data_IF_632575992449
#
_entry.id   IF_632575992449
#
_cell.length_a   1.000
_cell.length_b   1.000
_cell.length_c   1.000
_cell.angle_alpha   90.00
_cell.angle_beta   90.00
_cell.angle_gamma   90.00
#
_symmetry.space_group_name_H-M   'P 1'
#
loop_
_entity.id
_entity.type
_entity.pdbx_description
1 polymer ?
#
# COMPACT_ATOMS: atom_id res chain seq x y z
N UNK A 1 -13.94 -16.81 8.59
CA UNK A 1 -13.83 -16.30 7.34
C UNK A 1 -15.29 -15.38 7.22
N UNK A 2 -14.62 -13.58 7.64
CA UNK A 2 -15.66 -13.28 7.38
C UNK A 2 -16.07 -11.89 5.86
N UNK A 3 -15.20 -12.75 4.99
CA UNK A 3 -16.09 -12.67 3.71
C UNK A 3 -16.94 -12.34 3.09
N UNK A 4 -17.45 -11.23 2.83
CA UNK A 4 -18.48 -10.20 1.86
C UNK A 4 -19.89 -10.04 3.60
N UNK A 5 -19.22 -9.61 4.15
CA UNK A 5 -20.24 -8.87 5.29
C UNK A 5 -20.32 -7.74 5.29
N UNK A 6 -21.52 -7.11 4.54
CA UNK A 6 -21.60 -5.52 4.02
C UNK A 6 -22.10 -4.78 4.77
N UNK A 7 -22.63 -5.77 5.96
CA UNK A 7 -23.50 -4.71 7.25
C UNK A 7 -22.24 -5.13 8.21
N UNK A 8 -20.92 -5.40 8.57
CA UNK A 8 -19.81 -5.81 9.88
C UNK A 8 -19.64 -4.15 9.18
N UNK A 9 -19.11 -3.30 10.57
CA UNK A 9 -19.00 -1.39 10.57
C UNK A 9 -17.65 -2.18 11.67
N UNK A 10 -17.50 -2.72 12.37
CA UNK A 10 -16.49 -2.94 13.70
C UNK A 10 -16.04 -4.65 14.22
N UNK A 11 -14.40 -4.44 13.77
CA UNK A 11 -13.68 -5.50 14.04
C UNK A 11 -12.86 -5.35 15.09
N UNK A 12 -12.96 -5.91 16.22
CA UNK A 12 -12.09 -5.72 17.20
C UNK A 12 -11.09 -7.26 17.63
N UNK A 13 -10.28 -7.39 16.66
CA UNK A 13 -9.25 -9.00 17.30
C UNK A 13 -8.39 -9.25 18.89
N UNK A 14 -8.75 -10.04 19.25
CA UNK A 14 -8.06 -10.10 20.17
C UNK A 14 -6.42 -10.23 20.52
N UNK A 15 -6.30 -10.24 21.45
CA UNK A 15 -3.93 -10.04 22.13
C UNK A 15 -3.81 -11.36 21.54
N UNK A 16 -4.74 -12.81 21.94
CA UNK A 16 -4.29 -13.96 21.15
C UNK A 16 -4.12 -14.60 20.11
N UNK A 17 -4.79 -13.12 18.85
CA UNK A 17 -4.51 -12.81 17.46
C UNK A 17 -2.94 -13.25 16.94
N UNK A 18 -2.32 -14.27 16.22
CA UNK A 18 -0.70 -13.72 15.99
C UNK A 18 -1.01 -13.60 14.15
N UNK A 19 -2.34 -13.77 13.61
CA UNK A 19 -2.33 -14.25 11.67
C UNK A 19 -3.59 -13.65 11.65
N UNK A 20 -3.34 -13.24 10.55
CA UNK A 20 -5.01 -12.96 9.74
C UNK A 20 -5.20 -13.47 8.63
N UNK A 21 -5.43 -14.13 8.59
CA UNK A 21 -6.00 -15.24 6.56
C UNK A 21 -5.71 -14.15 5.86
N UNK A 22 -5.61 -15.19 4.63
CA UNK A 22 -6.25 -14.52 3.31
C UNK A 22 -7.35 -14.15 3.42
N UNK A 23 -7.83 -13.15 2.74
CA UNK A 23 -9.37 -12.38 2.53
C UNK A 23 -10.29 -12.56 3.55
N UNK A 24 -9.82 -12.57 5.10
CA UNK A 24 -10.53 -12.61 6.19
C UNK A 24 -11.36 -11.88 6.34
N UNK A 25 -11.56 -10.51 5.51
CA UNK A 25 -12.59 -9.09 5.64
C UNK A 25 -12.28 -8.75 4.55
N UNK A 26 -12.60 -9.50 3.34
CA UNK A 26 -12.20 -9.13 2.11
C UNK A 26 -13.87 -8.35 1.59
N UNK A 27 -14.24 -7.67 0.73
CA UNK A 27 -15.51 -6.98 0.54
C UNK A 27 -16.40 -7.21 2.04
N UNK A 28 -15.74 -6.45 2.81
CA UNK A 28 -16.68 -6.33 4.22
C UNK A 28 -16.81 -4.30 3.92
N UNK A 29 -17.70 -3.97 3.08
CA UNK A 29 -17.66 -2.97 2.30
C UNK A 29 -18.40 -1.92 3.42
N UNK A 30 -18.99 -2.44 4.74
CA UNK A 30 -19.57 -1.38 5.43
C UNK A 30 -18.47 -1.27 6.35
N UNK A 31 -17.44 -1.63 6.13
CA UNK A 31 -16.13 -1.46 7.37
C UNK A 31 -15.78 0.04 7.60
N UNK A 32 -15.92 0.00 9.12
CA UNK A 32 -15.47 1.63 8.96
C UNK A 32 -14.55 1.64 10.43
N UNK A 33 -14.17 0.55 11.12
CA UNK A 33 -12.98 0.59 12.02
C UNK A 33 -12.71 -0.88 12.70
N UNK A 34 -11.48 -0.83 12.28
CA UNK A 34 -10.74 -2.28 12.98
C UNK A 34 -9.78 -2.43 14.23
N UNK A 35 -9.27 -2.33 15.35
CA UNK A 35 -8.62 -2.88 16.04
C UNK A 35 -7.92 -3.91 15.95
N UNK A 36 -6.90 -3.86 15.33
CA UNK A 36 -5.91 -4.78 15.55
C UNK A 36 -5.07 -5.27 16.82
N UNK A 37 -5.19 -6.53 17.53
CA UNK A 37 -4.37 -6.95 18.26
C UNK A 37 -2.85 -6.51 18.28
N UNK A 38 -2.17 -6.68 19.64
CA UNK A 38 -0.60 -6.23 19.44
C UNK A 38 0.33 -7.10 18.89
N UNK A 39 -0.15 -8.81 18.80
CA UNK A 39 0.81 -9.80 18.68
C UNK A 39 0.52 -10.58 17.51
N UNK A 40 -0.01 -9.48 16.54
CA UNK A 40 -0.82 -9.80 14.89
C UNK A 40 0.63 -9.62 14.52
N UNK A 41 1.50 -10.57 13.66
CA UNK A 41 2.83 -10.37 12.87
C UNK A 41 2.38 -10.54 11.53
N UNK A 42 1.06 -10.76 10.88
CA UNK A 42 0.74 -11.18 9.49
C UNK A 42 -0.29 -10.88 9.02
N UNK A 43 -0.58 -10.11 7.92
CA UNK A 43 -1.59 -9.80 7.29
C UNK A 43 -1.65 -10.27 6.10
N UNK A 44 -2.83 -11.13 5.80
CA UNK A 44 -2.83 -11.91 4.26
C UNK A 44 -3.10 -11.74 3.51
N UNK A 45 -3.33 -11.78 2.09
CA UNK A 45 -3.19 -11.81 0.80
C UNK A 45 -4.76 -10.97 0.57
N UNK A 46 -5.35 -10.20 0.22
CA UNK A 46 -6.78 -9.73 0.55
C UNK A 46 -7.26 -9.44 1.41
N UNK A 47 -6.34 -9.49 2.47
CA UNK A 47 -6.78 -9.20 3.97
C UNK A 47 -8.41 -8.61 4.12
N UNK A 48 -8.13 -7.61 3.86
CA UNK A 48 -9.18 -5.86 4.02
C UNK A 48 -9.54 -5.26 2.27
N UNK A 49 -9.40 -6.40 1.16
CA UNK A 49 -9.36 -5.70 -0.18
C UNK A 49 -10.95 -5.28 -0.31
N UNK A 50 -11.21 -4.68 -0.84
CA UNK A 50 -12.78 -4.03 -0.99
C UNK A 50 -13.21 -3.35 -0.03
N UNK A 51 -12.58 -3.34 1.39
CA UNK A 51 -13.42 -2.00 2.56
C UNK A 51 -13.18 -0.33 2.49
N UNK A 52 -14.11 0.33 1.54
CA UNK A 52 -13.73 1.45 1.26
C UNK A 52 -14.36 2.62 1.97
N UNK A 53 -15.00 2.32 3.36
CA UNK A 53 -15.72 3.18 4.20
C UNK A 53 -14.30 2.85 5.52
N UNK A 54 -13.40 2.09 5.24
CA UNK A 54 -11.94 2.30 6.04
C UNK A 54 -11.11 3.19 6.12
N UNK A 55 -11.42 4.23 6.83
CA UNK A 55 -10.78 5.10 6.71
C UNK A 55 -9.39 5.32 7.05
N UNK A 56 -8.64 4.47 8.05
CA UNK A 56 -7.56 4.38 9.08
C UNK A 56 -7.43 2.78 9.63
N UNK A 57 -6.29 2.57 9.85
CA UNK A 57 -6.19 1.65 10.31
C UNK A 57 -4.55 1.51 11.25
N UNK A 58 -4.11 1.26 12.34
CA UNK A 58 -3.27 1.13 13.10
C UNK A 58 -2.76 -0.22 13.00
N UNK A 59 -1.40 -0.44 12.48
CA UNK A 59 -0.23 -1.37 12.23
C UNK A 59 0.20 -1.82 13.21
N UNK A 60 0.15 -3.19 14.25
CA UNK A 60 0.94 -3.28 15.56
C UNK A 60 2.68 -3.37 15.27
N UNK A 61 2.94 -3.04 16.32
CA UNK A 61 4.07 -3.33 16.23
C UNK A 61 5.23 -4.21 16.07
N UNK A 62 4.31 -5.46 16.19
CA UNK A 62 5.25 -6.72 15.70
C UNK A 62 4.99 -7.11 14.09
N UNK A 63 4.13 -6.30 13.56
CA UNK A 63 3.34 -6.87 12.24
C UNK A 63 4.44 -6.57 11.41
N UNK A 64 5.43 -8.23 10.68
CA UNK A 64 6.55 -8.09 9.87
C UNK A 64 6.48 -8.34 8.63
N UNK A 65 4.46 -8.70 7.91
CA UNK A 65 4.08 -9.38 6.58
C UNK A 65 2.59 -8.72 6.36
N UNK A 66 2.76 -7.66 5.08
CA UNK A 66 1.39 -7.50 4.75
C UNK A 66 1.09 -7.70 3.24
N UNK A 67 0.41 -8.32 2.89
CA UNK A 67 0.49 -9.48 1.76
C UNK A 67 -0.15 -8.88 0.32
N UNK A 68 0.14 -9.46 -0.38
CA UNK A 68 0.11 -9.26 -1.72
C UNK A 68 -1.81 -8.67 -1.74
N UNK A 69 -2.25 -7.31 -2.43
CA UNK A 69 -3.81 -6.28 -2.50
C UNK A 69 -4.07 -6.62 -0.71
N UNK A 70 -3.38 -6.49 0.01
CA UNK A 70 -4.23 -6.18 1.62
C UNK A 70 -4.93 -5.71 2.03
N UNK A 71 -5.10 -3.92 1.15
CA UNK A 71 -5.69 -3.31 1.28
C UNK A 71 -6.35 -2.79 -0.10
N UNK A 72 -6.15 -3.93 -1.36
CA UNK A 72 -6.70 -3.48 -2.49
C UNK A 72 -8.34 -2.69 -1.95
N UNK A 73 -8.57 -1.68 -2.94
CA UNK A 73 -9.65 -0.91 -2.90
C UNK A 73 -10.04 -0.56 -1.11
N UNK A 74 -9.22 -0.09 -0.80
CA UNK A 74 -9.55 0.58 0.97
C UNK A 74 -9.54 1.95 0.29
N UNK A 75 -10.73 2.75 -0.39
CA UNK A 75 -10.26 4.07 -0.78
C UNK A 75 -11.09 5.28 0.09
N UNK A 76 -11.06 5.07 1.48
CA UNK A 76 -11.37 5.34 2.54
C UNK A 76 -9.84 5.97 3.69
N UNK A 77 -9.12 5.25 2.99
CA UNK A 77 -7.49 5.47 3.82
C UNK A 77 -6.77 6.42 3.26
N UNK A 78 -6.25 7.44 4.02
CA UNK A 78 -5.67 9.13 3.52
C UNK A 78 -4.29 8.76 3.82
N UNK A 79 -3.40 8.26 4.65
CA UNK A 79 -2.12 8.01 5.18
C UNK A 79 -2.13 6.01 5.54
N UNK A 80 -0.81 5.78 5.38
CA UNK A 80 -0.59 4.51 5.99
C UNK A 80 1.08 4.53 6.54
N UNK A 81 0.79 4.36 8.01
CA UNK A 81 2.10 4.30 8.66
C UNK A 81 2.54 2.75 8.82
N UNK A 82 3.87 2.68 7.99
CA UNK A 82 4.51 1.10 8.10
C UNK A 82 5.71 1.16 9.59
N UNK A 83 5.29 0.31 10.19
CA UNK A 83 5.99 0.33 11.07
C UNK A 83 7.33 -0.61 11.21
N UNK A 84 8.30 -0.25 12.64
CA UNK A 84 9.78 -0.91 12.51
C UNK A 84 10.08 -2.19 11.76
N UNK A 85 9.01 -2.83 11.91
CA UNK A 85 9.14 -4.11 12.15
C UNK A 85 9.13 -4.77 10.61
N UNK A 86 7.92 -4.17 10.04
CA UNK A 86 7.67 -4.52 8.66
C UNK A 86 8.20 -4.94 7.95
N UNK A 87 8.74 -5.67 7.34
CA UNK A 87 10.00 -6.33 5.96
C UNK A 87 9.31 -7.01 4.86
N UNK A 88 8.42 -6.99 4.65
CA UNK A 88 7.34 -7.59 3.82
C UNK A 88 6.13 -7.16 3.31
N UNK A 89 6.21 -6.50 1.97
CA UNK A 89 4.69 -6.06 1.36
C UNK A 89 4.68 -6.21 0.18
N UNK A 90 3.59 -7.03 -0.04
CA UNK A 90 3.04 -7.52 -1.08
C UNK A 90 2.52 -6.92 -2.71
N UNK A 91 2.64 -7.12 -3.77
CA UNK A 91 2.35 -6.32 -4.67
C UNK A 91 1.28 -6.22 -4.71
N UNK A 92 1.23 -4.74 -5.03
CA UNK A 92 -0.80 -4.01 -5.12
C UNK A 92 -0.70 -4.08 -3.80
N UNK A 93 -0.38 -4.28 -2.98
CA UNK A 93 -0.45 -4.12 -1.30
C UNK A 93 -1.94 -2.91 -1.01
N UNK A 94 -1.38 -1.80 -1.73
CA UNK A 94 -2.29 -0.16 -1.28
C UNK A 94 -2.92 0.09 -2.51
N UNK A 95 -3.16 -0.82 -3.57
CA UNK A 95 -3.67 -0.09 -5.25
C UNK A 95 -4.65 0.06 -5.22
N UNK A 96 -5.57 0.92 -5.51
CA UNK A 96 -7.26 1.48 -5.40
C UNK A 96 -7.21 2.49 -4.49
N UNK A 97 -6.42 2.94 -3.35
CA UNK A 97 -6.65 3.68 -2.50
C UNK A 97 -7.21 5.06 -2.47
N UNK A 98 -7.66 4.99 -3.49
CA UNK A 98 -8.11 6.70 -3.91
C UNK A 98 -7.77 8.06 -2.92
N UNK A 99 -7.99 7.83 -2.13
CA UNK A 99 -7.88 8.61 -0.94
C UNK A 99 -6.49 8.68 -0.51
N UNK A 100 -5.50 7.61 -0.56
CA UNK A 100 -4.27 7.26 -0.35
C UNK A 100 -3.43 8.64 -1.03
N UNK A 101 -2.53 9.70 0.34
CA UNK A 101 -1.89 10.55 -0.58
C UNK A 101 0.09 10.39 0.54
N UNK A 102 -0.02 9.59 1.30
CA UNK A 102 1.10 9.21 1.69
C UNK A 102 1.20 8.03 2.51
N UNK A 103 2.81 7.67 2.62
CA UNK A 103 2.81 6.45 3.51
C UNK A 103 4.13 7.06 4.46
N UNK A 104 3.93 6.59 5.99
CA UNK A 104 5.14 7.17 6.62
C UNK A 104 5.35 6.15 6.80
N UNK A 105 7.02 6.07 7.15
CA UNK A 105 7.86 5.00 7.63
C UNK A 105 8.46 5.13 8.42
N UNK A 106 8.21 4.50 9.81
CA UNK A 106 8.88 4.29 11.30
C UNK A 106 10.72 4.90 10.86
N UNK A 107 11.39 5.06 11.05
CA UNK A 107 12.75 5.50 11.14
C UNK A 107 13.62 4.59 11.26
N UNK A 108 13.35 3.83 12.09
CA UNK A 108 13.97 2.23 12.58
C UNK A 108 13.54 0.99 11.78
N UNK A 109 12.67 1.32 10.57
CA UNK A 109 12.89 -0.12 9.82
C UNK A 109 13.76 -0.02 8.84
N UNK A 110 14.29 -1.45 8.97
CA UNK A 110 15.50 -1.82 8.07
C UNK A 110 15.07 -2.03 6.64
N UNK A 111 13.67 -2.32 5.85
CA UNK A 111 13.36 -2.67 4.90
C UNK A 111 13.23 -1.15 4.04
N UNK A 112 12.36 -0.54 4.76
CA UNK A 112 11.38 0.34 3.99
C UNK A 112 11.92 1.86 4.49
N UNK A 113 11.55 3.08 3.57
CA UNK A 113 11.63 4.58 3.42
C UNK A 113 10.74 5.02 2.96
N UNK A 114 10.23 6.53 3.41
CA UNK A 114 9.60 7.36 2.67
C UNK A 114 9.77 8.19 2.28
N UNK A 115 9.72 8.85 1.00
CA UNK A 115 10.61 9.83 0.31
C UNK A 115 9.54 10.52 -0.05
N UNK A 116 9.04 12.03 0.75
CA UNK A 116 7.99 12.88 0.04
C UNK A 116 6.33 12.01 0.26
N UNK A 117 6.46 11.04 1.40
CA UNK A 117 5.49 10.07 1.05
C UNK A 117 5.25 9.25 0.52
N UNK A 118 5.90 8.93 -0.51
CA UNK A 118 6.18 7.74 -1.36
C UNK A 118 7.08 6.25 -0.58
N UNK A 119 6.51 5.71 -0.60
CA UNK A 119 7.24 4.09 -0.28
C UNK A 119 8.18 3.57 -1.04
N UNK A 120 9.52 3.69 -0.66
CA UNK A 120 10.88 2.54 -1.46
C UNK A 120 11.37 1.96 -0.23
N UNK A 121 12.10 0.60 -0.71
CA UNK A 121 13.12 -0.15 -0.27
C UNK A 121 14.24 1.23 0.68
N UNK A 122 14.81 0.69 2.01
CA UNK A 122 15.26 1.20 2.43
C UNK A 122 16.73 1.85 1.97
N UNK A 123 17.54 1.01 0.94
CA UNK A 123 18.16 1.51 0.15
C UNK A 123 17.98 2.79 -1.00
N UNK A 124 16.47 2.88 -1.42
CA UNK A 124 16.08 3.71 -2.25
C UNK A 124 16.31 3.41 -3.97
N UNK A 125 16.83 2.07 -4.26
CA UNK A 125 16.96 1.16 -5.20
C UNK A 125 15.41 0.98 -5.70
N UNK A 126 14.16 0.65 -4.91
CA UNK A 126 13.29 0.00 -5.47
C UNK A 126 12.06 0.84 -5.19
N UNK A 127 11.44 1.57 -6.05
CA UNK A 127 9.82 2.20 -6.10
C UNK A 127 9.33 1.28 -5.76
N UNK A 128 8.38 0.98 -4.38
CA UNK A 128 7.43 0.04 -3.79
C UNK A 128 6.18 0.25 -4.19
N UNK A 129 5.40 1.64 -3.81
CA UNK A 129 3.86 1.99 -4.03
C UNK A 129 3.85 3.37 -3.79
N UNK A 130 3.60 4.03 -4.79
CA UNK A 130 3.41 5.52 -5.20
C UNK A 130 1.79 5.76 -4.40
N UNK A 131 1.46 6.75 -4.04
CA UNK A 131 0.11 7.18 -3.29
C UNK A 131 -0.93 7.10 -4.26
N UNK A 132 -1.93 6.64 -4.14
CA UNK A 132 -3.17 7.19 -5.94
C UNK A 132 -3.12 8.31 -5.25
N UNK A 133 -3.75 9.37 -4.77
CA UNK A 133 -3.97 10.72 -4.29
C UNK A 133 -2.75 11.72 -4.06
N UNK A 134 -1.48 11.56 -4.30
CA UNK A 134 -0.57 12.01 -3.96
C UNK A 134 -0.65 13.93 -4.90
N UNK A 135 0.04 13.67 -6.16
CA UNK A 135 0.30 14.61 -7.58
C UNK A 135 -0.10 14.12 -8.73
N UNK A 136 -0.22 15.39 -9.29
CA UNK A 136 -0.50 14.93 -10.84
C UNK A 136 0.84 14.96 -11.53
N UNK A 137 2.02 15.16 -11.01
CA UNK A 137 3.34 15.24 -11.61
C UNK A 137 4.19 14.07 -10.71
N UNK A 138 4.88 13.27 -10.83
CA UNK A 138 6.18 12.47 -10.34
C UNK A 138 7.80 12.62 -10.87
N UNK A 139 8.42 12.64 -10.53
CA UNK A 139 10.23 12.45 -11.13
C UNK A 139 10.36 11.20 -10.18
N UNK A 140 10.86 10.08 -10.66
CA UNK A 140 11.44 9.00 -9.81
C UNK A 140 12.75 8.87 -9.40
N UNK A 141 13.36 9.68 -8.35
CA UNK A 141 14.41 9.50 -8.10
C UNK A 141 15.62 8.78 -8.47
N UNK A 142 16.72 9.45 -9.39
CA UNK A 142 17.77 9.19 -10.02
C UNK A 142 18.77 7.70 -9.37
N UNK A 143 18.42 7.44 -8.10
CA UNK A 143 18.42 6.58 -7.04
C UNK A 143 17.73 5.42 -7.49
N UNK A 144 16.44 4.88 -8.29
CA UNK A 144 15.56 4.04 -8.10
C UNK A 144 16.20 3.26 -9.58
N UNK A 145 16.18 1.74 -9.62
CA UNK A 145 16.92 1.03 -10.24
C UNK A 145 15.43 -0.13 -10.65
N UNK A 146 14.70 0.06 -9.84
CA UNK A 146 13.57 -0.57 -10.15
C UNK A 146 12.01 0.21 -9.40
N UNK A 147 10.94 0.00 -10.17
CA UNK A 147 9.65 -0.14 -10.45
C UNK A 147 9.35 -1.27 -10.07
N UNK A 148 8.42 -1.05 -8.81
CA UNK A 148 7.55 -2.47 -8.46
C UNK A 148 6.64 -2.83 -9.34
N UNK A 149 5.91 -4.33 -9.05
CA UNK A 149 4.84 -4.08 -9.83
C UNK A 149 3.59 -3.39 -9.63
N UNK A 150 2.79 -3.29 -10.02
CA UNK A 150 1.45 -2.36 -9.85
C UNK A 150 1.88 -1.12 -8.91
N UNK A 151 2.60 -0.57 -8.69
CA UNK A 151 3.56 0.86 -8.07
C UNK A 151 2.30 2.05 -7.98
N UNK A 152 2.18 2.69 -9.42
CA UNK A 152 1.31 3.42 -10.19
C UNK A 152 -0.27 2.58 -10.15
N UNK A 153 -0.49 1.41 -10.62
CA UNK A 153 -1.53 0.90 -10.52
C UNK A 153 -2.70 1.99 -9.79
N UNK A 154 -3.95 2.21 -11.02
CA UNK A 154 -4.76 3.19 -10.21
C UNK A 154 -4.48 4.64 -9.85
N UNK A 155 -3.82 5.22 -10.17
CA UNK A 155 -3.00 6.64 -10.10
C UNK A 155 -3.69 7.83 -10.89
N UNK A 156 -5.14 8.05 -10.78
CA UNK A 156 -5.80 8.39 -11.91
C UNK A 156 -5.42 10.08 -11.69
N UNK A 157 -5.04 10.18 -10.71
CA UNK A 157 -4.97 12.04 -10.51
C UNK A 157 -3.18 12.24 -11.16
N UNK A 158 -2.67 11.08 -11.46
CA UNK A 158 -0.95 11.39 -12.14
C UNK A 158 -1.54 11.93 -13.18
N UNK A 159 -1.03 12.96 -13.80
CA UNK A 159 -0.69 13.30 -15.59
C UNK A 159 0.64 13.56 -15.78
N UNK A 160 2.06 12.91 -15.35
CA UNK A 160 2.86 12.96 -15.53
C UNK A 160 3.94 12.19 -14.64
N UNK A 161 4.37 11.07 -15.10
CA UNK A 161 5.80 10.75 -14.68
C UNK A 161 6.88 10.75 -15.53
N UNK A 162 8.51 11.03 -15.12
CA UNK A 162 9.27 11.11 -15.34
C UNK A 162 10.34 9.68 -15.00
N UNK A 163 10.26 9.20 -15.91
CA UNK A 163 11.72 8.21 -15.32
C UNK A 163 13.00 8.39 -16.22
N UNK A 164 13.27 8.01 -15.32
CA UNK A 164 15.15 7.82 -15.61
C UNK A 164 15.58 7.20 -16.35
N UNK A 165 16.95 7.12 -16.69
CA UNK A 165 18.07 5.99 -17.33
C UNK A 165 19.18 5.45 -15.92
N UNK A 166 18.41 5.54 -14.83
CA UNK A 166 19.10 4.78 -13.61
C UNK A 166 17.93 3.40 -13.76
N UNK A 167 16.21 3.69 -13.93
CA UNK A 167 15.29 2.57 -13.64
C UNK A 167 15.94 1.60 -15.31
N UNK A 168 16.19 0.46 -14.52
CA UNK A 168 16.08 -1.13 -15.37
C UNK A 168 15.07 -2.10 -15.56
N UNK A 169 14.23 -2.11 -14.61
CA UNK A 169 13.37 -2.88 -14.40
C UNK A 169 12.20 -2.01 -13.95
N UNK A 170 10.97 -2.34 -15.05
CA UNK A 170 9.44 -1.79 -14.57
C UNK A 170 8.78 -3.17 -14.26
N UNK A 171 8.26 -3.07 -13.16
CA UNK A 171 7.41 -4.08 -12.58
C UNK A 171 5.63 -4.46 -13.33
N UNK A 172 5.67 -5.91 -13.26
CA UNK A 172 4.38 -6.43 -14.16
C UNK A 172 3.07 -5.45 -13.36
N UNK A 173 2.32 -4.41 -14.15
CA UNK A 173 1.15 -4.08 -14.18
C UNK A 173 1.68 -2.72 -13.41
N UNK A 174 2.97 -2.12 -13.14
CA UNK A 174 3.37 -0.94 -12.87
C UNK A 174 2.74 0.11 -13.10
N UNK A 175 1.75 0.87 -13.98
CA UNK A 175 1.13 1.82 -14.35
C UNK A 175 0.04 1.13 -15.03
N UNK A 176 -0.73 -0.25 -14.58
CA UNK A 176 -1.90 -0.70 -14.92
C UNK A 176 -2.96 0.51 -14.37
N UNK A 177 -4.25 0.68 -15.20
CA UNK A 177 -5.29 1.29 -15.26
C UNK A 177 -5.17 3.14 -14.91
N UNK A 178 -4.09 3.33 -14.72
CA UNK A 178 -3.74 4.92 -15.25
C UNK A 178 -4.36 5.75 -15.85
N UNK A 179 -5.13 6.71 -15.74
CA UNK A 179 -6.53 7.37 -17.03
C UNK A 179 -5.14 8.52 -17.39
N UNK A 180 -4.49 8.87 -17.12
CA UNK A 180 -4.14 10.64 -17.18
C UNK A 180 -3.10 10.65 -17.37
N UNK A 181 -2.22 9.89 -17.59
CA UNK A 181 -0.31 10.28 -17.59
C UNK A 181 0.09 10.22 -19.09
N UNK A 182 0.86 10.81 -18.96
CA UNK A 182 1.95 10.66 -19.97
C UNK A 182 3.77 10.42 -19.67
N UNK A 183 4.00 9.47 -19.81
CA UNK A 183 5.69 8.96 -19.68
C UNK A 183 6.15 9.36 -20.52
N UNK A 184 7.27 10.24 -19.74
CA UNK A 184 8.39 11.01 -20.12
C UNK A 184 9.12 10.29 -19.52
N UNK A 185 10.49 10.36 -21.03
CA UNK A 185 11.80 9.57 -20.95
C UNK A 185 13.11 10.64 -20.89
N UNK A 186 13.48 10.89 -19.87
CA UNK A 186 14.38 11.72 -20.00
C UNK A 186 15.75 11.08 -20.22
N UNK A 187 16.08 11.53 -21.55
CA UNK A 187 17.44 10.79 -22.46
C UNK A 187 18.50 11.66 -22.06
#
# INVERSE_FOLDING_TARGET
MFFSLPKLKTVILPTNVTLISNQAFQECTGLTSVTLGPNITSIGNFCFGNCPLLTSITLPSKLTTIGTRAFWHCSGITSMTIPASVNSIGDGAFTYCSSLREFIVADANLTYSSVDGVLLSKNKLTLVAYPNSKSSYYEVPSTVSTIKSFTFESCDGLSSVVIGNSVTTVGEGAFYNCTGYILQNVS
#
